data_IF_236211012510
#
_entry.id   IF_236211012510
#
_cell.length_a   1.000
_cell.length_b   1.000
_cell.length_c   1.000
_cell.angle_alpha   90.00
_cell.angle_beta   90.00
_cell.angle_gamma   90.00
#
_symmetry.space_group_name_H-M   'P 1'
#
loop_
_entity.id
_entity.type
_entity.pdbx_description
1 polymer ?
#
# COMPACT_ATOMS: atom_id res chain seq x y z
N UNK A 1 2.33 3.12 20.36
CA UNK A 1 1.01 3.96 20.25
C UNK A 1 0.30 2.59 20.01
N UNK A 2 -1.18 3.12 20.11
CA UNK A 2 -2.26 1.96 19.26
C UNK A 2 -2.65 3.15 18.23
N UNK A 3 -2.67 2.58 16.72
CA UNK A 3 -1.74 1.51 16.37
C UNK A 3 -0.66 1.78 16.70
N UNK A 4 0.43 0.33 16.56
CA UNK A 4 2.09 0.42 16.58
C UNK A 4 2.46 1.34 15.70
N UNK A 5 3.24 2.68 15.94
CA UNK A 5 4.34 3.42 15.53
C UNK A 5 5.43 2.60 14.70
N UNK A 6 4.86 2.09 13.35
CA UNK A 6 6.33 1.52 12.78
C UNK A 6 6.97 2.70 12.91
N UNK A 7 8.56 1.72 13.29
CA UNK A 7 9.79 2.78 13.79
C UNK A 7 10.29 3.20 12.26
N UNK A 8 10.73 3.96 11.99
CA UNK A 8 11.54 5.01 11.13
C UNK A 8 12.61 4.09 10.66
N UNK A 9 13.60 3.78 9.22
CA UNK A 9 14.72 2.99 9.15
C UNK A 9 14.69 1.40 9.20
N UNK A 10 13.13 1.29 8.86
CA UNK A 10 12.87 -0.12 9.11
C UNK A 10 12.18 -0.91 8.07
N UNK A 11 12.31 -1.85 7.78
CA UNK A 11 11.46 -2.75 6.65
C UNK A 11 9.83 -2.32 6.79
N UNK A 12 9.15 -2.40 5.54
CA UNK A 12 7.77 -1.74 5.66
C UNK A 12 7.33 -3.11 5.14
N UNK A 13 7.51 -3.17 4.06
CA UNK A 13 7.18 -4.51 3.09
C UNK A 13 8.12 -5.06 2.02
N UNK A 14 8.00 -6.47 1.44
CA UNK A 14 8.35 -7.55 1.20
C UNK A 14 7.10 -7.64 0.04
N UNK A 15 7.87 -7.97 -1.45
CA UNK A 15 6.85 -8.52 -2.52
C UNK A 15 7.65 -8.95 -3.66
N UNK A 16 7.25 -10.03 -4.09
CA UNK A 16 7.90 -10.55 -5.29
C UNK A 16 6.79 -9.63 -5.95
N UNK A 17 7.51 -10.02 -7.51
CA UNK A 17 6.90 -8.96 -9.20
C UNK A 17 6.02 -10.50 -9.08
N UNK A 18 5.16 -10.04 -9.98
CA UNK A 18 3.80 -10.77 -10.54
C UNK A 18 4.63 -12.31 -11.16
N UNK A 19 5.86 -12.08 -11.74
CA UNK A 19 6.69 -13.34 -12.38
C UNK A 19 7.69 -14.03 -11.90
N UNK A 20 7.66 -12.89 -10.22
CA UNK A 20 8.84 -13.90 -9.47
C UNK A 20 10.57 -13.91 -10.30
N UNK A 21 10.47 -12.51 -10.64
CA UNK A 21 12.08 -12.51 -11.31
C UNK A 21 12.63 -11.72 -10.61
N UNK A 22 11.92 -10.57 -9.74
CA UNK A 22 12.89 -10.44 -8.43
C UNK A 22 12.18 -10.11 -7.10
N UNK A 23 12.38 -9.88 -6.16
CA UNK A 23 11.97 -9.30 -5.27
C UNK A 23 12.26 -8.60 -4.27
N UNK A 24 11.24 -7.51 -4.17
CA UNK A 24 11.83 -5.95 -3.27
C UNK A 24 11.22 -6.09 -1.97
N UNK A 25 12.17 -5.45 -1.10
CA UNK A 25 12.57 -5.39 0.02
C UNK A 25 12.00 -3.50 0.02
N UNK A 26 11.10 -2.99 0.74
CA UNK A 26 10.99 -1.42 1.08
C UNK A 26 10.91 -1.30 2.76
N UNK A 27 12.18 -0.20 2.11
CA UNK A 27 13.01 0.45 3.41
C UNK A 27 12.52 1.79 3.88
N UNK A 28 11.51 2.06 4.70
CA UNK A 28 11.36 3.59 4.93
C UNK A 28 12.35 4.40 5.38
N UNK A 29 12.35 5.44 5.22
CA UNK A 29 13.13 6.42 5.46
C UNK A 29 12.97 7.03 6.83
N UNK A 30 12.99 8.35 7.03
CA UNK A 30 13.34 9.37 8.12
C UNK A 30 13.04 10.93 7.74
N UNK A 31 11.60 11.56 8.29
CA UNK A 31 11.03 12.65 8.00
C UNK A 31 11.71 13.72 8.63
N UNK A 32 12.54 13.28 9.79
CA UNK A 32 12.86 14.38 10.79
C UNK A 32 14.39 14.63 10.60
N UNK A 33 14.96 15.77 11.34
CA UNK A 33 16.10 16.17 10.73
C UNK A 33 17.33 15.81 11.18
N UNK A 34 18.23 14.83 10.51
CA UNK A 34 18.02 15.43 8.99
C UNK A 34 17.22 14.09 8.45
N UNK A 35 16.67 14.68 7.40
CA UNK A 35 16.21 13.60 6.36
C UNK A 35 16.65 12.85 5.73
N UNK A 36 16.29 11.64 5.60
CA UNK A 36 16.88 10.24 5.08
C UNK A 36 15.83 9.90 4.38
N UNK A 37 16.09 9.94 2.91
CA UNK A 37 15.17 9.39 1.82
C UNK A 37 15.07 8.02 2.27
N UNK A 38 13.51 7.00 2.09
CA UNK A 38 13.86 5.61 1.50
C UNK A 38 14.41 4.89 0.88
N UNK A 39 14.29 3.89 0.55
CA UNK A 39 14.79 2.95 -0.82
C UNK A 39 14.11 1.48 -0.67
N UNK A 40 14.32 1.22 -2.06
CA UNK A 40 13.89 0.09 -2.74
C UNK A 40 14.76 -1.15 -2.60
N UNK A 41 15.45 -2.03 -1.95
CA UNK A 41 16.25 -2.89 -2.58
C UNK A 41 15.56 -3.98 -3.16
N UNK A 42 16.10 -4.79 -4.24
CA UNK A 42 15.11 -5.61 -5.25
C UNK A 42 16.70 -6.33 -5.05
N UNK A 43 16.24 -7.58 -5.27
CA UNK A 43 17.19 -8.77 -5.16
C UNK A 43 16.83 -9.45 -6.04
N UNK A 44 17.82 -10.43 -7.56
CA UNK A 44 17.24 -10.79 -8.62
C UNK A 44 16.74 -12.54 -8.05
N UNK A 45 15.56 -12.64 -8.72
CA UNK A 45 14.95 -14.32 -8.58
C UNK A 45 15.46 -15.22 -9.36
N UNK A 46 16.06 -16.38 -9.50
CA UNK A 46 16.81 -16.72 -10.68
C UNK A 46 16.54 -18.50 -10.08
N UNK A 47 15.88 -19.37 -10.56
CA UNK A 47 15.76 -20.78 -10.32
C UNK A 47 15.03 -21.42 -8.52
N UNK A 48 14.15 -20.41 -8.47
CA UNK A 48 13.69 -20.55 -7.59
C UNK A 48 14.40 -19.44 -6.12
N UNK A 49 16.10 -19.65 -6.02
CA UNK A 49 16.84 -19.10 -5.01
C UNK A 49 16.73 -17.08 -5.47
N UNK A 50 16.66 -16.47 -4.49
CA UNK A 50 17.15 -14.76 -3.99
C UNK A 50 18.34 -15.03 -4.25
N UNK A 51 18.76 -13.98 -4.97
CA UNK A 51 20.82 -13.43 -5.00
C UNK A 51 20.58 -12.99 -3.65
N UNK A 52 21.87 -13.01 -3.31
CA UNK A 52 22.46 -12.39 -1.98
C UNK A 52 22.74 -10.94 -2.15
N UNK A 53 23.12 -10.67 -3.81
CA UNK A 53 23.68 -9.19 -4.04
C UNK A 53 22.24 -8.26 -4.90
N UNK A 54 22.19 -7.70 -3.90
CA UNK A 54 20.71 -6.92 -4.09
C UNK A 54 21.23 -5.49 -4.94
N UNK A 55 20.44 -4.59 -5.73
CA UNK A 55 20.70 -3.22 -6.35
C UNK A 55 19.38 -2.51 -4.81
N UNK A 56 20.25 -1.50 -5.06
CA UNK A 56 19.57 -0.56 -4.04
C UNK A 56 19.36 1.13 -4.82
N UNK A 57 17.97 0.82 -4.66
CA UNK A 57 17.46 2.69 -5.01
C UNK A 57 17.50 3.54 -4.49
N UNK A 58 17.50 4.95 -4.00
CA UNK A 58 16.82 6.03 -3.30
C UNK A 58 16.30 7.01 -4.24
N UNK A 59 15.11 7.19 -4.16
CA UNK A 59 14.46 8.13 -4.94
C UNK A 59 14.13 9.62 -3.67
N UNK A 60 14.57 10.91 -4.51
CA UNK A 60 14.50 11.94 -3.14
C UNK A 60 13.80 12.11 -2.59
N UNK A 61 12.69 12.44 -3.47
CA UNK A 61 11.37 12.56 -2.59
C UNK A 61 10.27 11.59 -2.04
N UNK A 62 10.93 10.43 -1.63
CA UNK A 62 9.80 9.23 -1.53
C UNK A 62 10.68 9.21 -0.24
N UNK A 63 9.98 9.11 0.97
CA UNK A 63 10.75 9.57 2.49
C UNK A 63 10.09 8.60 3.62
N UNK A 64 9.06 8.28 3.47
CA UNK A 64 8.58 7.32 4.18
C UNK A 64 7.79 5.97 3.53
N UNK A 65 8.24 5.09 2.69
CA UNK A 65 7.56 4.56 2.02
C UNK A 65 7.36 3.34 2.58
N UNK A 66 6.13 2.67 2.34
CA UNK A 66 4.71 1.76 3.23
C UNK A 66 4.33 0.96 2.18
N UNK A 67 3.24 0.95 1.89
CA UNK A 67 2.98 -0.46 1.30
C UNK A 67 3.02 -0.24 -0.14
N UNK A 68 2.90 -1.37 -0.86
CA UNK A 68 3.35 -1.43 -2.22
C UNK A 68 2.55 -2.67 -2.90
N UNK A 69 1.90 -2.00 -4.15
CA UNK A 69 1.61 -3.26 -5.20
C UNK A 69 1.89 -3.06 -6.39
N UNK A 70 2.21 -4.20 -7.07
CA UNK A 70 2.25 -4.09 -8.78
C UNK A 70 1.42 -4.04 -9.36
N UNK A 71 1.08 -2.73 -10.31
CA UNK A 71 0.24 -2.55 -11.04
C UNK A 71 0.31 -3.22 -12.66
N UNK A 72 1.41 -3.68 -12.83
CA UNK A 72 1.54 -4.68 -13.99
C UNK A 72 3.22 -5.10 -13.42
N UNK A 73 3.71 -5.66 -15.17
CA UNK A 73 5.43 -6.54 -14.65
C UNK A 73 6.30 -5.96 -14.43
N UNK A 74 6.01 -4.34 -14.62
CA UNK A 74 7.02 -3.36 -14.30
C UNK A 74 7.06 -2.12 -13.36
N UNK A 75 5.86 -1.75 -13.48
CA UNK A 75 5.41 -0.92 -12.56
C UNK A 75 4.41 -1.35 -10.92
N UNK A 76 5.15 -0.46 -10.09
CA UNK A 76 4.72 -0.79 -8.63
C UNK A 76 4.59 0.21 -7.90
N UNK A 77 2.84 0.56 -8.01
CA UNK A 77 2.67 1.22 -7.21
C UNK A 77 2.69 1.90 -5.81
N UNK A 78 2.87 2.65 -4.88
CA UNK A 78 4.08 2.69 -3.63
C UNK A 78 3.19 4.05 -2.76
N UNK A 79 2.78 3.48 -1.82
CA UNK A 79 2.37 4.60 -0.79
C UNK A 79 3.88 5.43 0.16
N UNK A 80 3.67 6.32 0.40
CA UNK A 80 4.24 7.43 1.34
C UNK A 80 3.64 8.35 2.00
N UNK A 81 3.90 7.68 3.32
CA UNK A 81 3.09 8.65 4.86
C UNK A 81 3.13 10.52 4.45
N UNK A 82 4.35 10.08 3.53
CA UNK A 82 4.54 12.30 3.92
C UNK A 82 3.94 12.97 3.03
N UNK A 83 3.47 12.31 1.67
CA UNK A 83 3.04 13.25 0.59
C UNK A 83 1.76 12.17 -0.42
N UNK A 84 1.43 11.02 0.24
CA UNK A 84 0.54 10.51 -0.74
C UNK A 84 1.14 9.16 -1.54
N UNK A 85 1.36 8.95 -2.60
CA UNK A 85 1.77 7.89 -3.12
C UNK A 85 2.81 8.11 -4.53
N UNK A 86 3.70 7.26 -5.23
CA UNK A 86 4.34 7.27 -6.36
C UNK A 86 4.17 5.89 -6.89
N UNK A 87 4.24 5.93 -8.79
CA UNK A 87 4.17 4.82 -9.05
C UNK A 87 6.03 5.09 -9.88
N UNK A 88 6.08 3.45 -9.26
CA UNK A 88 7.72 3.41 -9.67
C UNK A 88 8.33 2.16 -10.81
N UNK A 89 8.88 2.67 -11.90
CA UNK A 89 8.78 1.83 -12.72
C UNK A 89 10.34 0.97 -12.60
N UNK A 90 10.01 -0.53 -13.01
CA UNK A 90 11.65 -1.52 -12.56
C UNK A 90 11.90 -1.45 -13.83
N UNK A 91 13.25 -1.39 -13.84
CA UNK A 91 14.37 -1.48 -14.79
C UNK A 91 14.85 -3.51 -14.94
N UNK A 92 14.30 -4.30 -15.47
CA UNK A 92 14.69 -5.82 -15.02
C UNK A 92 16.17 -5.96 -15.32
N UNK A 93 16.90 -5.44 -16.12
CA UNK A 93 18.15 -5.10 -16.81
C UNK A 93 18.93 -5.18 -15.92
N UNK A 94 18.86 -3.99 -15.17
CA UNK A 94 20.15 -2.52 -13.73
C UNK A 94 19.21 -3.54 -12.54
N UNK A 95 18.04 -3.62 -12.03
CA UNK A 95 17.27 -4.01 -11.07
C UNK A 95 17.14 -2.62 -10.49
N UNK A 96 17.20 -1.39 -11.41
CA UNK A 96 17.26 -0.26 -10.71
C UNK A 96 15.54 0.28 -10.53
N UNK A 97 14.86 1.03 -9.60
CA UNK A 97 13.49 1.52 -10.40
C UNK A 97 13.98 2.74 -10.23
N UNK A 98 12.60 4.04 -10.97
CA UNK A 98 12.72 5.33 -11.43
C UNK A 98 11.05 5.39 -10.80
N UNK A 99 10.89 6.94 -10.00
CA UNK A 99 9.39 7.09 -10.02
C UNK A 99 8.93 8.06 -11.75
N UNK A 100 8.05 7.80 -12.47
CA UNK A 100 7.42 7.84 -13.01
C UNK A 100 6.02 8.72 -12.74
N UNK A 101 5.47 8.48 -12.02
CA UNK A 101 4.24 9.47 -11.35
C UNK A 101 4.95 9.36 -9.60
N UNK A 102 5.17 11.03 -9.45
CA UNK A 102 4.33 11.71 -7.91
C UNK A 102 3.14 12.01 -7.61
N UNK A 103 2.44 11.35 -6.79
CA UNK A 103 1.18 11.72 -6.39
C UNK A 103 0.71 12.04 -5.06
N UNK A 104 1.12 13.49 -4.90
CA UNK A 104 0.82 13.98 -3.52
C UNK A 104 -0.28 14.54 -3.10
N UNK A 105 -1.48 13.84 -2.14
CA UNK A 105 -2.50 13.50 -1.84
C UNK A 105 -3.05 14.89 -0.39
N UNK A 106 -3.27 16.05 -1.34
CA UNK A 106 -3.85 16.90 0.13
C UNK A 106 -4.81 16.48 1.21
N UNK A 107 -4.35 16.55 2.55
CA UNK A 107 -4.97 16.24 3.68
C UNK A 107 -4.83 14.80 4.02
N UNK A 108 -4.38 14.20 3.34
CA UNK A 108 -3.88 12.68 4.12
C UNK A 108 -3.39 12.60 5.53
N UNK A 109 -3.90 11.49 6.06
CA UNK A 109 -3.36 11.08 7.55
C UNK A 109 -2.51 10.52 7.63
N UNK A 110 -2.26 9.28 7.57
CA UNK A 110 -1.16 8.15 7.35
C UNK A 110 -1.74 7.36 5.98
N UNK A 111 -1.08 7.50 4.78
CA UNK A 111 -1.68 6.39 3.76
C UNK A 111 -0.02 5.07 3.73
N UNK A 112 -0.41 4.13 3.81
CA UNK A 112 0.23 2.96 4.57
C UNK A 112 -0.05 1.98 3.87
N UNK A 113 -1.18 1.18 3.55
CA UNK A 113 -1.60 0.55 2.61
C UNK A 113 -1.73 0.51 1.22
N UNK A 114 -1.66 -0.31 0.48
CA UNK A 114 -2.13 -0.23 -1.17
C UNK A 114 -2.61 -1.32 -1.09
N UNK A 115 -3.68 -1.08 -2.49
CA UNK A 115 -4.36 -1.49 -3.25
C UNK A 115 -4.76 -1.98 -5.00
N UNK A 116 -4.80 -2.98 -5.61
CA UNK A 116 -4.91 -2.97 -7.07
C UNK A 116 -6.38 -3.74 -7.55
N UNK A 117 -7.06 -3.41 -8.04
CA UNK A 117 -7.74 -4.08 -8.63
C UNK A 117 -7.66 -3.63 -10.57
N UNK A 118 -7.56 -4.82 -11.05
CA UNK A 118 -6.81 -4.80 -12.35
C UNK A 118 -8.10 -4.40 -13.46
N UNK A 119 -9.50 -5.10 -12.97
CA UNK A 119 -10.80 -4.99 -13.92
C UNK A 119 -11.06 -3.59 -13.55
N UNK A 120 -11.07 -3.19 -12.80
CA UNK A 120 -11.07 -1.39 -12.64
C UNK A 120 -9.69 -0.37 -13.13
N UNK A 121 -9.19 -0.89 -13.66
CA UNK A 121 -7.84 -0.27 -13.58
C UNK A 121 -7.05 0.81 -12.38
N UNK A 122 -7.16 0.37 -11.15
CA UNK A 122 -7.45 1.78 -10.25
C UNK A 122 -6.69 1.26 -9.40
N UNK A 123 -5.58 2.04 -8.73
CA UNK A 123 -5.06 1.87 -7.40
C UNK A 123 -5.47 2.22 -6.04
N UNK A 124 -5.14 2.03 -5.73
CA UNK A 124 -6.37 2.18 -4.16
C UNK A 124 -5.06 2.39 -2.50
N UNK A 125 -4.86 3.57 -2.01
CA UNK A 125 -4.24 4.35 -0.79
C UNK A 125 -5.70 4.19 0.26
N UNK A 126 -6.08 3.52 1.02
CA UNK A 126 -6.29 3.54 2.35
C UNK A 126 -5.82 4.77 3.12
N UNK A 127 -6.66 5.26 3.88
CA UNK A 127 -5.79 5.83 4.84
C UNK A 127 -6.12 5.32 6.47
N UNK A 128 -4.89 5.33 7.09
CA UNK A 128 -5.06 4.93 8.48
C UNK A 128 -5.70 6.02 9.67
N UNK A 129 -5.11 7.40 9.24
CA UNK A 129 -5.75 8.34 9.55
C UNK A 129 -6.63 8.78 9.69
N UNK A 130 -8.19 8.60 8.69
CA UNK A 130 -9.16 8.84 8.36
C UNK A 130 -10.06 7.82 7.56
N UNK A 131 -11.21 7.85 7.84
CA UNK A 131 -11.85 6.77 6.95
C UNK A 131 -12.33 6.93 5.74
N UNK A 132 -11.08 7.05 4.58
CA UNK A 132 -11.23 7.77 3.02
C UNK A 132 -10.07 6.51 2.94
N UNK A 133 -10.77 5.84 1.54
CA UNK A 133 -9.79 5.40 0.37
C UNK A 133 -9.46 6.15 -0.57
N UNK A 134 -8.23 6.89 -1.07
CA UNK A 134 -8.04 7.39 -2.10
C UNK A 134 -7.89 6.44 -3.69
N UNK A 135 -8.43 7.02 -4.70
CA UNK A 135 -8.45 6.67 -5.96
C UNK A 135 -7.55 6.73 -7.02
N UNK A 136 -6.43 6.06 -7.54
CA UNK A 136 -5.51 6.92 -8.47
C UNK A 136 -5.57 5.33 -9.35
N UNK A 137 -6.10 6.26 -10.75
CA UNK A 137 -6.09 5.46 -12.34
C UNK A 137 -4.57 5.16 -12.44
N UNK A 138 -4.41 3.59 -12.62
CA UNK A 138 -3.26 3.07 -13.00
C UNK A 138 -2.60 3.33 -14.05
N UNK A 139 -2.83 3.85 -15.08
CA UNK A 139 -2.40 3.99 -15.91
C UNK A 139 -1.82 5.71 -16.11
N UNK A 140 -2.83 6.53 -15.92
CA UNK A 140 -1.88 7.97 -16.10
C UNK A 140 -1.60 8.76 -14.68
N UNK A 141 -1.41 7.92 -13.56
CA UNK A 141 -1.31 7.75 -12.53
C UNK A 141 -2.14 9.58 -11.89
N UNK A 142 -3.06 9.91 -12.20
CA UNK A 142 -3.85 10.84 -11.50
C UNK A 142 -4.68 10.46 -10.45
N UNK A 143 -4.80 11.30 -9.70
CA UNK A 143 -5.85 10.61 -7.94
C UNK A 143 -7.48 11.14 -9.02
N UNK A 144 -7.95 10.07 -8.93
CA UNK A 144 -9.19 10.09 -9.88
C UNK A 144 -10.31 10.39 -8.18
N UNK A 145 -9.98 10.07 -7.18
CA UNK A 145 -11.07 10.65 -6.17
C UNK A 145 -11.18 10.08 -5.22
N UNK A 146 -12.00 9.97 -4.26
CA UNK A 146 -12.10 8.83 -2.96
C UNK A 146 -12.93 8.28 -2.69
N UNK A 147 -13.39 6.97 -1.81
CA UNK A 147 -13.67 6.66 -1.57
C UNK A 147 -14.42 6.58 0.22
N UNK A 148 -15.66 7.30 0.82
CA UNK A 148 -15.96 7.38 2.02
C UNK A 148 -16.02 5.80 2.60
N UNK A 149 -15.43 5.44 4.00
CA UNK A 149 -15.84 4.51 4.51
C UNK A 149 -16.71 5.05 5.65
N UNK A 150 -17.31 3.93 6.62
CA UNK A 150 -18.21 4.57 7.52
C UNK A 150 -17.70 5.21 8.83
N UNK A 151 -17.93 6.08 9.74
CA UNK A 151 -17.65 7.01 10.41
C UNK A 151 -16.90 5.98 11.59
N UNK A 152 -17.53 5.20 11.59
CA UNK A 152 -17.09 4.23 13.06
C UNK A 152 -15.59 3.63 12.61
N UNK A 153 -15.25 4.05 11.36
CA UNK A 153 -13.61 3.17 11.01
C UNK A 153 -12.60 3.73 11.38
N UNK A 154 -13.02 5.00 11.71
CA UNK A 154 -11.98 5.91 12.13
C UNK A 154 -10.22 6.21 11.13
N UNK A 155 -10.04 5.25 11.09
CA UNK A 155 -8.81 4.67 9.39
C UNK A 155 -8.95 3.88 8.59
N UNK A 156 -8.20 3.09 8.11
CA UNK A 156 -8.11 2.14 7.45
C UNK A 156 -7.45 1.51 6.84
N UNK A 157 -6.51 0.04 7.82
CA UNK A 157 -5.90 -0.78 7.58
C UNK A 157 -5.53 -2.06 6.98
N UNK A 158 -5.15 -3.31 6.89
CA UNK A 158 -4.75 -4.53 6.48
C UNK A 158 -5.63 -4.42 5.72
N UNK A 159 -5.98 -4.50 4.26
CA UNK A 159 -6.79 -4.66 3.37
C UNK A 159 -6.61 -5.52 1.95
N UNK A 160 -7.99 -6.57 1.32
CA UNK A 160 -7.90 -7.21 1.06
C UNK A 160 -9.10 -7.02 -0.26
N UNK A 161 -8.67 -6.91 -1.56
CA UNK A 161 -9.57 -7.28 -3.08
C UNK A 161 -10.19 -8.30 -3.21
N UNK A 162 -11.11 -8.86 -2.82
CA UNK A 162 -11.99 -10.09 -3.50
C UNK A 162 -12.46 -9.72 -4.88
N UNK A 163 -13.03 -11.22 -5.14
CA UNK A 163 -14.35 -11.04 -6.42
C UNK A 163 -15.20 -10.24 -6.32
N UNK A 164 -15.70 -9.59 -7.81
CA UNK A 164 -16.71 -8.72 -8.13
C UNK A 164 -16.08 -7.72 -7.68
N UNK A 165 -14.67 -6.89 -7.51
CA UNK A 165 -14.66 -5.47 -7.30
C UNK A 165 -15.52 -5.19 -5.62
N UNK A 166 -14.97 -5.85 -4.36
CA UNK A 166 -15.32 -5.69 -3.06
C UNK A 166 -13.74 -5.64 -2.42
N UNK A 167 -13.61 -4.48 -2.12
CA UNK A 167 -12.57 -4.22 -0.75
C UNK A 167 -12.98 -4.89 0.96
N UNK A 168 -12.28 -5.58 1.31
CA UNK A 168 -12.70 -5.85 2.60
C UNK A 168 -11.34 -5.45 3.38
N UNK A 169 -11.68 -4.32 4.43
CA UNK A 169 -10.92 -3.52 4.95
C UNK A 169 -10.78 -3.58 6.78
N UNK A 170 -9.73 -4.09 7.44
CA UNK A 170 -9.75 -3.67 9.08
C UNK A 170 -10.04 -2.61 9.40
N UNK A 171 -10.97 -2.06 10.32
CA UNK A 171 -10.71 -0.82 10.74
C UNK A 171 -9.97 -0.20 12.02
N UNK A 172 -9.81 1.04 12.06
CA UNK A 172 -9.06 1.47 13.23
C UNK A 172 -9.95 0.74 14.56
N UNK A 173 -11.28 1.46 14.23
CA UNK A 173 -11.86 0.49 15.18
C UNK A 173 -12.36 -0.69 15.37
N UNK A 174 -13.01 -1.52 16.11
CA UNK A 174 -13.22 -2.78 15.85
C UNK A 174 -14.04 -3.33 15.11
N UNK A 175 -14.10 -3.66 13.86
CA UNK A 175 -14.66 -3.64 12.76
C UNK A 175 -14.04 -3.93 11.54
N UNK A 176 -14.93 -4.02 10.51
CA UNK A 176 -14.17 -3.97 9.01
C UNK A 176 -15.18 -3.74 8.55
N UNK A 177 -14.93 -3.16 7.47
CA UNK A 177 -15.38 -2.39 6.23
C UNK A 177 -15.26 -3.62 4.89
N UNK A 178 -16.84 -3.16 4.33
CA UNK A 178 -16.90 -3.55 3.02
C UNK A 178 -17.37 -2.56 2.42
N UNK A 179 -16.23 -2.16 1.15
CA UNK A 179 -16.66 -1.36 -0.01
C UNK A 179 -16.71 -1.90 -1.53
N UNK A 180 -17.82 -1.43 -1.75
CA UNK A 180 -18.44 -1.38 -3.59
C UNK A 180 -17.31 -0.57 -4.34
N UNK A 181 -16.42 -1.22 -4.77
CA UNK A 181 -14.92 -0.63 -5.69
C UNK A 181 -15.99 0.22 -6.82
N UNK A 182 -16.76 -0.44 -7.43
CA UNK A 182 -17.54 0.23 -8.77
C UNK A 182 -18.39 0.80 -8.07
N UNK A 183 -19.25 0.62 -7.53
CA UNK A 183 -20.18 1.84 -6.78
C UNK A 183 -19.51 3.00 -6.28
N UNK A 184 -18.26 2.66 -6.23
CA UNK A 184 -17.35 3.98 -5.11
C UNK A 184 -17.74 4.23 -3.91
N UNK A 185 -18.58 3.08 -2.76
CA UNK A 185 -19.14 3.83 -1.15
C UNK A 185 -18.65 2.17 -0.79
N UNK A 186 -18.88 2.66 1.21
CA UNK A 186 -19.23 1.65 1.77
C UNK A 186 -20.31 1.15 1.93
N UNK A 187 -20.31 -0.18 1.63
CA UNK A 187 -21.80 -1.09 1.99
C UNK A 187 -21.95 -1.62 2.90
N UNK A 188 -20.94 -2.07 3.69
CA UNK A 188 -20.89 -2.94 5.14
C UNK A 188 -19.84 -2.28 6.14
N UNK A 189 -20.23 -2.25 6.95
CA UNK A 189 -19.70 -2.38 8.44
C UNK A 189 -19.74 -3.29 8.95
N UNK A 190 -19.03 -4.42 9.65
CA UNK A 190 -18.90 -5.43 10.39
C UNK A 190 -18.48 -5.25 11.92
N UNK A 191 -18.92 -5.34 13.14
CA UNK A 191 -18.52 -5.18 14.54
C UNK A 191 -18.17 -6.24 14.76
N UNK A 192 -16.93 -6.25 15.10
CA UNK A 192 -16.03 -7.39 15.39
C UNK A 192 -15.82 -7.65 16.82
N UNK A 193 -16.51 -6.82 17.69
CA UNK A 193 -16.54 -6.55 19.20
C UNK A 193 -17.13 -8.05 19.77
N UNK A 194 -17.82 -8.95 18.89
CA UNK A 194 -18.40 -10.13 19.81
C UNK A 194 -17.05 -11.24 19.34
N UNK A 195 -16.33 -11.00 18.72
CA UNK A 195 -14.72 -11.53 18.23
C UNK A 195 -13.77 -11.37 19.32
N UNK A 196 -13.88 -10.56 19.34
CA UNK A 196 -12.58 -9.96 20.70
C UNK A 196 -12.22 -8.42 20.41
N UNK A 197 -11.04 -8.00 20.85
CA UNK A 197 -10.57 -6.62 21.08
C UNK A 197 -10.40 -6.10 19.84
N UNK A 198 -9.81 -5.05 19.31
CA UNK A 198 -9.28 -4.96 18.07
C UNK A 198 -7.84 -5.05 17.80
N UNK A 199 -6.91 -5.00 19.07
CA UNK A 199 -5.26 -4.92 18.93
C UNK A 199 -4.99 -6.58 18.92
N UNK A 200 -5.14 -7.75 18.42
CA UNK A 200 -5.05 -8.96 18.05
C UNK A 200 -4.83 -8.94 16.34
N UNK A 201 -5.66 -8.28 16.00
CA UNK A 201 -6.52 -8.48 13.98
C UNK A 201 -5.09 -7.18 14.03
N UNK A 202 -4.33 -7.67 13.21
CA UNK A 202 -3.04 -7.14 12.57
C UNK A 202 -2.85 -7.52 10.87
N UNK A 203 -3.46 -8.63 10.87
CA UNK A 203 -3.70 -9.05 9.01
C UNK A 203 -4.85 -9.61 8.88
N UNK A 204 -5.31 -9.08 7.20
CA UNK A 204 -6.54 -9.58 6.67
C UNK A 204 -6.30 -10.31 5.61
N UNK A 205 -6.54 -11.75 5.01
CA UNK A 205 -6.37 -12.34 3.93
C UNK A 205 -7.48 -12.45 3.57
N UNK A 206 -7.82 -12.74 2.12
CA UNK A 206 -9.03 -13.57 1.83
C UNK A 206 -8.75 -15.22 1.43
N UNK A 207 -10.00 -15.71 1.54
CA UNK A 207 -9.45 -17.32 1.72
C UNK A 207 -9.53 -17.41 0.05
N UNK A 208 -8.94 -18.35 -0.66
CA UNK A 208 -8.84 -18.64 -2.01
C UNK A 208 -10.29 -19.49 -2.11
N UNK A 209 -10.64 -19.11 -3.08
CA UNK A 209 -11.99 -19.75 -3.81
C UNK A 209 -11.04 -20.33 -5.09
#
# INVERSE_FOLDING_TARGET
TTPPTAPAGTASQIIFDPDSKALFAILKGYAGPPAIPGSVVAYKTEHGMVSESPVRTQIGDIINDFGSVFLDESRLFMTDVAFGTAILDVDYETLTLHEENHIAIEGQKAICWSAYDPYLNTAYAPDAGQPVVYTVDATSGMLTGSIAADNRTQGLFDTAIGGRGLMYSLAASNGLNVLDLKAQRNIQYFDLSSVGERMPFTGLALWPN
#
